data_IF_885713139000
#
_entry.id   IF_885713139000
#
_cell.length_a   1.000
_cell.length_b   1.000
_cell.length_c   1.000
_cell.angle_alpha   90.00
_cell.angle_beta   90.00
_cell.angle_gamma   90.00
#
_symmetry.space_group_name_H-M   'P 1'
#
loop_
_entity.id
_entity.type
_entity.pdbx_description
1 polymer ?
#
# COMPACT_ATOMS: atom_id res chain seq x y z
N UNK A 1 16.44 10.21 17.75
CA UNK A 1 15.81 11.38 17.74
C UNK A 1 13.87 10.90 17.16
N UNK A 2 13.16 11.61 17.83
CA UNK A 2 11.54 10.71 18.13
C UNK A 2 11.28 11.65 16.98
N UNK A 3 10.42 11.26 16.06
CA UNK A 3 9.64 11.79 15.10
C UNK A 3 8.74 12.37 14.90
N UNK A 4 8.35 13.45 14.53
CA UNK A 4 7.33 15.14 14.82
C UNK A 4 6.24 14.65 14.36
N UNK A 5 4.85 13.56 14.64
CA UNK A 5 3.77 13.31 13.58
C UNK A 5 3.54 14.37 12.70
N UNK A 6 3.51 15.89 12.94
CA UNK A 6 3.00 16.70 12.33
C UNK A 6 3.95 16.76 11.05
N UNK A 7 5.05 16.74 10.77
CA UNK A 7 5.99 16.64 9.80
C UNK A 7 5.90 15.30 8.73
N UNK A 8 5.00 14.35 9.25
CA UNK A 8 4.09 13.32 8.48
C UNK A 8 3.12 13.23 7.80
N UNK A 9 2.53 12.93 6.37
CA UNK A 9 1.40 13.48 5.52
C UNK A 9 0.63 12.00 6.22
N UNK A 10 -0.52 11.78 6.97
CA UNK A 10 -1.45 10.85 7.13
C UNK A 10 -1.66 10.14 5.67
N UNK A 11 -1.53 8.62 5.74
CA UNK A 11 -1.33 7.68 4.64
C UNK A 11 -2.14 6.36 5.08
N UNK A 12 -2.48 5.61 4.08
CA UNK A 12 -3.20 4.30 4.39
C UNK A 12 -2.13 2.93 3.31
N UNK A 13 -2.02 1.97 3.66
CA UNK A 13 -1.78 0.31 2.68
C UNK A 13 -2.52 -0.13 2.99
N UNK A 14 -2.62 -0.78 2.06
CA UNK A 14 -3.47 -2.16 2.18
C UNK A 14 -2.43 -3.08 1.38
N UNK A 15 -2.68 -4.63 2.13
CA UNK A 15 -2.46 -5.78 1.65
C UNK A 15 -2.82 -6.45 1.28
N UNK A 16 -3.11 -6.63 -0.04
CA UNK A 16 -4.47 -7.90 -0.31
C UNK A 16 -3.59 -9.38 -0.63
N UNK A 17 -4.10 -10.59 0.42
CA UNK A 17 -3.48 -11.57 0.04
C UNK A 17 -4.53 -12.55 -0.65
N UNK A 18 -4.11 -13.81 -1.50
CA UNK A 18 -5.17 -14.66 -1.27
C UNK A 18 -4.90 -15.77 -0.93
N UNK A 19 -5.96 -17.12 -1.32
CA UNK A 19 -6.10 -17.97 -0.82
C UNK A 19 -4.06 -18.84 -0.78
N UNK A 20 -3.46 -18.99 -1.28
CA UNK A 20 -2.52 -18.96 -1.78
C UNK A 20 -1.25 -18.32 -0.74
N UNK A 21 -1.77 -17.39 -0.06
CA UNK A 21 -0.75 -16.57 0.73
C UNK A 21 0.27 -16.01 0.18
N UNK A 22 -0.16 -15.46 -1.13
CA UNK A 22 0.62 -14.26 -2.00
C UNK A 22 -0.11 -13.60 -2.16
N UNK A 23 0.91 -12.15 -1.98
CA UNK A 23 0.09 -11.02 -1.99
C UNK A 23 0.26 -10.09 -2.82
N UNK A 24 -0.50 -9.20 -3.71
CA UNK A 24 -1.16 -8.41 -4.53
C UNK A 24 0.12 -7.57 -4.89
N UNK A 25 0.64 -7.27 -6.00
CA UNK A 25 1.57 -5.66 -6.25
C UNK A 25 1.04 -5.31 -7.50
N UNK A 26 0.71 -3.97 -7.96
CA UNK A 26 0.54 -3.38 -8.66
C UNK A 26 1.95 -2.17 -9.72
N UNK A 27 1.97 -2.41 -10.72
CA UNK A 27 3.00 -1.34 -11.15
C UNK A 27 2.25 0.19 -11.12
N UNK A 28 3.13 0.81 -10.86
CA UNK A 28 3.05 2.21 -11.33
C UNK A 28 2.94 2.65 -12.55
N UNK A 29 1.68 3.29 -12.42
CA UNK A 29 1.33 3.92 -14.26
C UNK A 29 2.54 4.86 -14.29
N UNK A 30 3.07 4.84 -15.66
CA UNK A 30 3.64 5.40 -16.55
C UNK A 30 5.40 5.77 -15.71
N UNK A 31 5.66 4.63 -14.80
CA UNK A 31 6.70 4.59 -14.27
C UNK A 31 7.47 3.04 -15.08
N UNK A 32 8.77 3.42 -15.24
CA UNK A 32 9.64 2.28 -15.51
C UNK A 32 10.95 2.36 -15.08
N UNK A 33 11.07 0.94 -14.59
CA UNK A 33 12.49 0.48 -13.95
C UNK A 33 12.19 -0.97 -13.13
N UNK A 34 13.64 -1.05 -12.19
CA UNK A 34 13.06 -2.22 -11.28
C UNK A 34 12.60 -1.83 -10.03
N UNK A 35 11.92 -0.64 -9.58
CA UNK A 35 11.46 -0.19 -8.52
C UNK A 35 10.05 0.44 -8.72
N UNK A 36 9.44 -0.22 -9.09
CA UNK A 36 7.75 0.48 -9.46
C UNK A 36 6.57 -0.22 -9.16
N UNK A 37 6.93 -1.75 -8.47
CA UNK A 37 5.91 -2.28 -8.18
C UNK A 37 5.41 -2.43 -6.60
N UNK A 38 4.57 -2.07 -6.08
CA UNK A 38 3.84 -1.27 -4.58
C UNK A 38 2.25 -2.24 -4.72
N UNK A 39 2.10 -2.13 -2.92
CA UNK A 39 1.00 -2.27 -2.58
C UNK A 39 0.05 -1.20 -2.73
N UNK A 40 -1.44 -0.98 -3.16
CA UNK A 40 -1.90 -0.01 -3.11
C UNK A 40 -1.99 0.87 -1.86
N UNK A 41 -2.07 2.22 -1.74
CA UNK A 41 -1.77 3.09 -0.72
C UNK A 41 -2.00 4.26 -1.12
N UNK A 42 -2.78 5.07 -0.31
CA UNK A 42 -3.01 6.87 -0.27
C UNK A 42 -3.13 7.88 1.08
N UNK A 43 -3.57 8.78 0.43
CA UNK A 43 -3.82 10.07 1.62
C UNK A 43 -4.87 9.60 2.53
N UNK A 44 -5.17 9.86 3.73
CA UNK A 44 -6.55 10.04 4.45
C UNK A 44 -6.81 11.06 4.26
N UNK A 45 -8.33 11.22 3.93
CA UNK A 45 -8.90 12.86 3.92
C UNK A 45 -9.35 13.22 5.04
N UNK A 46 -9.25 14.81 5.03
CA UNK A 46 -9.66 15.38 6.68
C UNK A 46 -10.71 14.39 7.04
N UNK A 47 -10.76 14.65 7.98
CA UNK A 47 -12.33 13.88 8.60
C UNK A 47 -12.55 12.33 8.46
N UNK A 48 -11.54 11.78 7.79
CA UNK A 48 -11.51 10.41 7.43
C UNK A 48 -10.92 9.39 8.05
N UNK A 49 -11.31 8.46 8.80
CA UNK A 49 -10.98 7.53 9.89
C UNK A 49 -10.09 6.49 8.40
N UNK A 50 -9.15 6.07 9.46
CA UNK A 50 -7.70 5.60 8.30
C UNK A 50 -8.43 4.13 7.78
N UNK A 51 -9.20 3.37 8.48
CA UNK A 51 -9.47 1.78 8.05
C UNK A 51 -10.59 2.08 6.67
N UNK A 52 -11.43 3.31 6.73
CA UNK A 52 -12.32 4.10 5.56
C UNK A 52 -11.51 4.49 4.78
N UNK A 53 -9.99 5.10 4.93
CA UNK A 53 -9.67 5.35 3.89
C UNK A 53 -8.88 4.33 3.18
N UNK A 54 -8.36 3.60 3.45
CA UNK A 54 -7.54 1.88 3.25
C UNK A 54 -8.93 1.59 2.03
N UNK A 55 -10.24 0.83 2.94
CA UNK A 55 -11.19 0.59 1.85
C UNK A 55 -11.82 1.54 0.82
N UNK A 56 -11.38 2.47 0.48
CA UNK A 56 -11.57 3.79 -0.74
C UNK A 56 -10.24 3.70 -1.42
N UNK A 57 -9.08 3.58 -0.93
CA UNK A 57 -7.99 3.23 -1.70
C UNK A 57 -8.15 2.19 -2.41
N UNK A 58 -8.48 1.03 -1.67
CA UNK A 58 -8.25 -0.15 -2.38
C UNK A 58 -9.28 -0.21 -3.37
N UNK A 59 -10.35 0.32 -3.46
CA UNK A 59 -11.42 -0.15 -4.35
C UNK A 59 -10.78 1.45 -5.29
N UNK A 60 -10.21 2.21 -5.50
CA UNK A 60 -10.14 3.15 -6.14
C UNK A 60 -8.77 3.22 -7.21
N UNK A 61 -8.19 2.01 -6.65
CA UNK A 61 -6.86 1.76 -7.13
C UNK A 61 -7.26 0.22 -7.74
N UNK A 62 -7.86 -0.44 -7.26
CA UNK A 62 -7.82 -1.83 -7.50
C UNK A 62 -9.38 -2.35 -8.14
N UNK A 63 -9.84 -2.01 -7.90
CA UNK A 63 -11.44 -2.07 -8.38
C UNK A 63 -12.44 -3.07 -6.70
N UNK A 64 -10.96 -3.50 -6.43
CA UNK A 64 -12.07 -4.47 -5.64
C UNK A 64 -12.43 -3.56 -4.20
N UNK A 65 -13.52 -4.47 -3.58
CA UNK A 65 -14.33 -3.71 -3.03
C UNK A 65 -14.12 -4.82 -1.27
N UNK A 66 -13.59 -3.97 -0.27
CA UNK A 66 -13.64 -4.58 0.97
C UNK A 66 -14.73 -5.67 1.54
N UNK A 67 -15.53 -4.97 1.67
CA UNK A 67 -16.96 -5.71 1.89
C UNK A 67 -17.20 -7.29 1.12
N UNK A 68 -16.38 -7.26 0.40
CA UNK A 68 -16.44 -9.01 -0.19
C UNK A 68 -15.17 -9.45 -0.47
N UNK A 69 -14.61 -9.08 0.72
CA UNK A 69 -13.28 -9.45 1.49
C UNK A 69 -12.99 -9.99 2.78
N UNK A 70 -12.40 -10.54 3.49
CA UNK A 70 -11.76 -11.41 4.99
C UNK A 70 -11.12 -9.82 5.29
N UNK A 71 -11.18 -9.54 6.47
CA UNK A 71 -10.51 -8.44 7.18
C UNK A 71 -9.46 -9.11 8.11
N UNK A 72 -8.16 -9.24 7.47
CA UNK A 72 -7.17 -9.99 8.81
C UNK A 72 -6.80 -9.27 9.83
N UNK A 73 -6.40 -7.62 9.37
CA UNK A 73 -5.82 -7.33 10.91
C UNK A 73 -5.22 -6.31 10.46
N UNK A 74 -4.57 -5.66 11.29
CA UNK A 74 -3.56 -4.13 10.79
C UNK A 74 -1.95 -4.30 11.42
N UNK A 75 -1.58 -3.45 11.04
CA UNK A 75 -0.48 -3.40 12.11
C UNK A 75 -0.42 -2.18 13.11
N UNK A 76 -0.08 -2.62 14.02
CA UNK A 76 0.18 -1.68 15.46
C UNK A 76 0.81 -0.06 15.12
N UNK A 77 0.13 1.18 15.72
CA UNK A 77 0.79 1.80 15.19
C UNK A 77 0.71 2.71 13.75
N UNK A 78 1.95 3.51 13.48
CA UNK A 78 2.38 4.26 12.42
C UNK A 78 3.51 3.75 11.65
N UNK A 79 3.63 3.22 10.59
CA UNK A 79 4.67 3.12 10.26
C UNK A 79 5.44 4.06 9.11
N UNK A 80 6.79 4.57 9.33
CA UNK A 80 7.09 6.30 8.68
C UNK A 80 8.19 5.82 7.33
N UNK A 81 8.05 6.65 6.31
CA UNK A 81 9.28 6.38 5.61
C UNK A 81 9.66 8.25 5.39
N UNK A 82 10.52 8.74 5.04
CA UNK A 82 11.24 9.94 5.22
C UNK A 82 11.26 10.32 3.02
N UNK A 83 10.69 11.18 2.39
CA UNK A 83 11.16 11.71 1.38
C UNK A 83 12.63 11.52 1.04
N UNK A 84 13.09 11.29 0.07
CA UNK A 84 14.39 11.59 -0.10
C UNK A 84 14.60 13.17 -0.91
N UNK A 85 15.79 13.67 -0.86
CA UNK A 85 15.67 14.94 -1.31
C UNK A 85 15.12 15.38 -2.58
N UNK A 86 15.11 14.68 -3.71
CA UNK A 86 14.46 15.02 -4.73
C UNK A 86 13.01 14.36 -4.79
N UNK A 87 12.31 13.73 -4.05
CA UNK A 87 10.75 13.91 -4.24
C UNK A 87 10.74 14.80 -3.30
N UNK A 88 11.07 15.43 -2.20
CA UNK A 88 10.83 16.86 -1.72
C UNK A 88 10.92 18.06 -2.54
N UNK A 89 11.84 18.23 -3.32
CA UNK A 89 11.75 18.88 -4.06
C UNK A 89 10.84 18.84 -5.18
N UNK A 90 10.51 18.03 -5.39
CA UNK A 90 9.18 17.99 -6.75
C UNK A 90 8.36 17.82 -5.86
N UNK A 91 7.99 17.89 -4.88
CA UNK A 91 6.57 17.69 -4.00
C UNK A 91 6.35 19.41 -2.86
N UNK A 92 6.96 19.96 -3.33
CA UNK A 92 7.53 21.14 -2.00
C UNK A 92 5.94 21.87 -2.15
N UNK A 93 5.59 22.06 -3.83
CA UNK A 93 4.58 23.21 -4.13
C UNK A 93 3.41 22.17 -3.47
N UNK A 94 2.94 20.96 -3.62
CA UNK A 94 2.17 19.84 -3.03
C UNK A 94 2.01 19.41 -1.46
N UNK A 95 2.99 19.23 -0.87
CA UNK A 95 3.25 18.76 0.46
C UNK A 95 4.19 19.19 1.54
N UNK A 96 3.82 19.68 2.33
CA UNK A 96 4.90 20.53 3.12
C UNK A 96 5.52 19.14 4.38
N UNK A 97 5.51 18.12 3.79
CA UNK A 97 6.29 17.32 4.92
C UNK A 97 6.99 16.26 4.22
N UNK A 98 8.10 15.86 5.70
CA UNK A 98 9.27 15.21 5.72
C UNK A 98 8.89 14.08 4.87
N UNK A 99 7.74 13.22 4.96
CA UNK A 99 7.69 12.05 4.02
C UNK A 99 5.86 11.58 4.67
N UNK A 100 5.61 9.89 4.56
CA UNK A 100 4.65 10.09 5.20
C UNK A 100 4.80 9.09 6.21
N UNK A 101 3.37 9.00 7.47
CA UNK A 101 3.51 8.03 8.34
C UNK A 101 1.67 7.22 7.61
N UNK A 102 1.77 5.97 8.02
CA UNK A 102 1.12 4.87 7.29
C UNK A 102 0.50 4.08 8.32
N UNK A 103 -0.93 3.75 8.17
CA UNK A 103 -1.78 2.62 9.06
C UNK A 103 -1.75 1.62 7.78
N UNK A 104 -1.46 0.52 7.99
CA UNK A 104 -1.51 -0.60 7.27
C UNK A 104 -2.60 -1.57 7.45
N UNK A 105 -3.37 -2.06 6.67
CA UNK A 105 -4.85 -3.23 6.75
C UNK A 105 -4.71 -4.16 6.08
N UNK A 106 -4.63 -5.51 6.08
CA UNK A 106 -4.31 -6.44 5.55
C UNK A 106 -6.29 -7.23 5.11
N UNK A 107 -6.44 -7.54 4.01
CA UNK A 107 -7.52 -8.61 3.86
C UNK A 107 -7.10 -9.67 2.88
N UNK A 108 -7.84 -10.62 2.94
CA UNK A 108 -7.81 -11.79 2.52
C UNK A 108 -8.58 -11.61 1.20
N UNK A 109 -8.24 -11.92 -0.15
CA UNK A 109 -9.33 -12.13 -1.57
C UNK A 109 -9.71 -13.26 -1.90
N UNK A 110 -10.90 -13.55 -2.14
CA UNK A 110 -11.63 -14.90 -2.52
C UNK A 110 -11.33 -15.20 -4.35
N UNK A 111 -11.46 -14.11 -4.64
CA UNK A 111 -11.71 -14.45 -5.98
C UNK A 111 -10.67 -14.77 -7.27
N UNK A 112 -11.11 -14.90 -8.42
CA UNK A 112 -10.32 -15.72 -9.48
C UNK A 112 -9.14 -14.29 -10.02
N UNK A 113 -9.19 -13.37 -9.95
CA UNK A 113 -8.74 -11.60 -10.05
C UNK A 113 -9.63 -11.25 -11.40
N UNK A 114 -10.59 -11.73 -11.90
CA UNK A 114 -11.59 -10.97 -12.76
C UNK A 114 -12.39 -10.05 -12.50
N UNK A 115 -12.51 -9.31 -11.33
CA UNK A 115 -12.74 -8.25 -10.76
C UNK A 115 -12.09 -7.09 -10.73
N UNK A 116 -10.64 -7.21 -10.69
CA UNK A 116 -9.96 -6.32 -10.88
C UNK A 116 -9.98 -5.46 -11.33
N UNK A 117 -10.11 -4.19 -11.51
CA UNK A 117 -10.38 -2.94 -12.47
C UNK A 117 -9.53 -2.10 -11.84
N UNK A 118 -8.27 -1.54 -13.03
CA UNK A 118 -7.00 -0.83 -12.73
C UNK A 118 -7.43 0.75 -13.34
N UNK A 119 -8.68 0.62 -13.73
CA UNK A 119 -9.28 2.21 -14.17
C UNK A 119 -10.75 2.72 -13.87
N UNK A 120 -10.88 2.05 -12.38
CA UNK A 120 -11.95 1.89 -11.44
C UNK A 120 -12.10 3.38 -11.15
N UNK A 121 -11.19 4.10 -11.01
CA UNK A 121 -10.99 5.38 -10.72
C UNK A 121 -9.74 6.27 -11.35
N UNK A 122 -10.11 7.63 -11.58
CA UNK A 122 -8.87 8.73 -12.55
C UNK A 122 -8.62 9.67 -11.27
N UNK A 123 -6.68 9.76 -11.58
CA UNK A 123 -6.17 9.44 -12.42
C UNK A 123 -5.64 7.72 -11.92
N UNK A 124 -5.35 6.83 -13.30
CA UNK A 124 -4.87 5.74 -12.81
C UNK A 124 -3.91 5.23 -12.08
N UNK A 125 -3.76 4.82 -11.05
CA UNK A 125 -2.45 4.73 -9.98
C UNK A 125 -1.85 3.38 -10.88
N UNK A 126 -2.17 2.27 -11.09
CA UNK A 126 -1.47 1.09 -11.46
C UNK A 126 -1.81 0.50 -12.96
N UNK A 127 -0.59 0.38 -14.15
CA UNK A 127 -0.86 -0.40 -15.27
C UNK A 127 -1.39 -1.68 -15.38
N UNK A 128 -0.66 -2.42 -14.38
CA UNK A 128 -0.29 -3.90 -14.42
C UNK A 128 -0.43 -4.61 -12.58
N UNK A 129 -0.85 -5.73 -12.62
CA UNK A 129 -0.70 -5.74 -11.46
C UNK A 129 -0.49 -7.62 -11.23
N UNK A 130 0.21 -8.02 -10.40
CA UNK A 130 0.72 -9.45 -10.15
C UNK A 130 0.71 -9.97 -8.73
N UNK A 131 0.29 -11.50 -8.30
CA UNK A 131 0.33 -12.23 -7.34
C UNK A 131 2.26 -12.24 -7.04
N UNK A 132 2.32 -12.01 -5.73
CA UNK A 132 3.97 -12.23 -5.13
C UNK A 132 4.15 -13.08 -3.97
N UNK A 133 5.29 -13.80 -3.64
CA UNK A 133 5.17 -14.36 -2.45
C UNK A 133 5.72 -12.88 -1.64
N UNK A 134 5.10 -13.16 -0.08
CA UNK A 134 5.33 -11.84 0.93
C UNK A 134 7.04 -11.48 0.54
N UNK A 135 7.96 -12.18 0.64
CA UNK A 135 9.30 -12.37 1.49
C UNK A 135 9.93 -11.59 0.10
N UNK A 136 9.18 -11.03 -0.97
CA UNK A 136 9.85 -10.16 -2.24
C UNK A 136 9.29 -9.17 -2.36
N UNK A 137 8.14 -8.93 -1.36
CA UNK A 137 8.11 -7.23 -1.51
C UNK A 137 9.16 -6.00 -1.91
N UNK A 138 9.88 -6.40 -0.46
CA UNK A 138 11.00 -5.52 -0.19
C UNK A 138 12.10 -5.17 -1.26
N UNK A 139 11.77 -5.80 -2.39
CA UNK A 139 12.99 -5.96 -3.65
C UNK A 139 12.70 -5.32 -4.62
N UNK A 140 11.40 -4.65 -5.09
CA UNK A 140 10.47 -4.20 -5.91
C UNK A 140 9.86 -3.25 -5.74
N UNK A 141 10.23 -2.54 -4.37
CA UNK A 141 9.66 -1.22 -3.77
C UNK A 141 10.71 -0.19 -4.21
N UNK A 142 9.94 1.55 -4.51
CA UNK A 142 11.31 2.36 -4.06
C UNK A 142 12.38 2.40 -3.25
N UNK A 143 13.35 2.53 -3.35
CA UNK A 143 13.95 2.23 -1.92
C UNK A 143 13.70 2.78 -0.70
N UNK A 144 13.08 4.19 -0.91
CA UNK A 144 12.89 4.75 0.29
C UNK A 144 11.48 4.35 0.85
N UNK A 145 10.92 3.94 0.23
CA UNK A 145 9.84 2.55 1.01
C UNK A 145 10.38 1.17 1.70
N UNK A 146 11.68 0.95 1.30
CA UNK A 146 12.44 -0.41 1.70
C UNK A 146 11.52 -0.98 3.26
N UNK A 147 12.45 -0.27 3.70
CA UNK A 147 12.40 -0.58 5.38
C UNK A 147 10.93 -0.85 5.80
N UNK A 148 9.65 0.37 5.26
CA UNK A 148 7.90 -0.22 5.64
C UNK A 148 7.91 -1.54 5.37
N UNK A 149 8.62 -1.96 3.91
CA UNK A 149 8.46 -3.16 3.36
C UNK A 149 8.56 -3.98 4.05
N UNK A 150 9.82 -3.83 4.11
CA UNK A 150 10.32 -5.04 5.74
C UNK A 150 10.03 -5.66 6.69
N UNK A 151 9.72 -4.45 7.25
CA UNK A 151 8.17 -4.54 8.19
C UNK A 151 6.92 -5.26 8.24
N UNK A 152 6.48 -5.22 7.14
CA UNK A 152 5.07 -5.18 6.74
C UNK A 152 5.35 -6.92 6.08
N UNK A 153 6.23 -7.54 5.63
CA UNK A 153 7.22 -9.13 5.62
C UNK A 153 6.79 -9.54 6.79
N UNK A 154 7.44 -8.82 8.10
CA UNK A 154 7.22 -9.55 9.46
C UNK A 154 5.67 -9.78 10.43
N UNK A 155 4.80 -8.59 9.93
CA UNK A 155 4.15 -8.00 10.71
C UNK A 155 3.18 -8.92 10.10
N UNK A 156 2.89 -9.26 8.53
CA UNK A 156 1.70 -10.08 7.68
C UNK A 156 2.21 -11.29 7.98
N UNK A 157 3.46 -12.12 8.29
CA UNK A 157 4.13 -13.08 7.96
C UNK A 157 2.82 -14.51 7.88
N UNK A 158 2.25 -14.67 9.10
CA UNK A 158 0.85 -15.45 9.22
C UNK A 158 -0.04 -15.65 8.37
N UNK A 159 -0.29 -13.97 8.05
CA UNK A 159 -1.15 -14.44 6.41
C UNK A 159 -0.43 -14.31 5.08
N UNK A 160 0.18 -14.93 5.10
CA UNK A 160 1.04 -15.73 4.03
C UNK A 160 1.19 -16.88 3.95
N UNK A 161 0.40 -17.51 5.19
CA UNK A 161 0.45 -18.95 4.69
C UNK A 161 -1.07 -19.44 4.61
N UNK A 162 -0.69 -20.05 3.36
CA UNK A 162 -1.52 -20.88 2.33
C UNK A 162 -2.93 -21.32 3.49
N UNK A 163 -4.06 -21.15 2.71
CA UNK A 163 -5.12 -21.69 3.79
C UNK A 163 -5.60 -22.90 2.78
N UNK A 164 -6.44 -23.75 3.54
CA UNK A 164 -6.83 -24.45 2.96
C UNK A 164 -8.70 -24.83 2.11
#
# INVERSE_FOLDING_TARGET
MTRKKSDYRRNVGVAIFNEKGQIWLGKRFGENGPYMWQCPQGGIDKGEKPKAAARRELFEETGLRAENMEYLGKVKGWLYYDFPPKVLAKNRKRFNNKGQRQKWYAFRYFGDGSDVNLTAHSPQEFSEWKWVELNSIADTIVPFKRAVYEQLIVEFADFAIPIN
#
